data_IF_389420946217
#
_entry.id   IF_389420946217
#
_cell.length_a   1.000
_cell.length_b   1.000
_cell.length_c   1.000
_cell.angle_alpha   90.00
_cell.angle_beta   90.00
_cell.angle_gamma   90.00
#
_symmetry.space_group_name_H-M   'P 1'
#
loop_
_entity.id
_entity.type
_entity.pdbx_description
1 polymer ?
#
# COMPACT_ATOMS: atom_id res chain seq x y z
N UNK A 1 8.27 -9.18 -8.91
CA UNK A 1 7.00 -8.33 -8.02
C UNK A 1 7.16 -8.39 -6.74
N UNK A 2 6.68 -7.37 -6.15
CA UNK A 2 6.47 -7.21 -4.61
C UNK A 2 5.60 -8.19 -4.11
N UNK A 3 5.69 -8.86 -3.00
CA UNK A 3 5.12 -9.69 -2.72
C UNK A 3 3.95 -9.61 -1.38
N UNK A 4 3.69 -8.55 -0.63
CA UNK A 4 3.40 -7.95 0.29
C UNK A 4 1.98 -8.38 0.80
N UNK A 5 1.09 -8.24 -0.61
CA UNK A 5 -0.11 -8.84 -0.37
C UNK A 5 -0.29 -9.52 -2.02
N UNK A 6 -1.45 -10.36 -2.19
CA UNK A 6 -1.41 -11.13 -3.02
C UNK A 6 -1.65 -10.18 -4.49
N UNK A 7 -0.89 -10.77 -5.67
CA UNK A 7 -1.24 -10.27 -7.13
C UNK A 7 -1.05 -8.37 -7.03
N UNK A 8 0.09 -7.83 -6.23
CA UNK A 8 0.40 -6.38 -6.32
C UNK A 8 0.83 -6.05 -7.37
N UNK A 9 1.67 -6.97 -8.07
CA UNK A 9 2.36 -6.55 -9.58
C UNK A 9 1.74 -7.18 -10.56
N UNK A 10 -0.03 -7.48 -10.51
CA UNK A 10 -0.99 -7.40 -11.44
C UNK A 10 -1.06 -6.39 -12.34
N UNK A 11 -1.33 -5.45 -11.66
CA UNK A 11 -1.25 -4.42 -12.89
C UNK A 11 -0.56 -3.45 -14.33
N UNK A 12 0.90 -3.62 -13.14
CA UNK A 12 2.15 -3.60 -14.52
C UNK A 12 2.25 -4.76 -15.61
N UNK A 13 2.11 -6.19 -14.96
CA UNK A 13 2.26 -7.10 -15.54
C UNK A 13 0.93 -7.56 -16.66
N UNK A 14 -0.08 -6.56 -16.54
CA UNK A 14 -1.35 -6.74 -17.49
C UNK A 14 -0.45 -5.48 -18.52
N UNK A 15 -0.32 -4.59 -17.77
CA UNK A 15 0.12 -3.57 -18.87
C UNK A 15 1.21 -3.34 -20.17
N UNK A 16 1.93 -4.62 -19.39
CA UNK A 16 2.71 -4.92 -20.56
C UNK A 16 2.46 -5.52 -21.58
N UNK A 17 1.42 -6.69 -21.33
CA UNK A 17 0.59 -7.74 -22.21
C UNK A 17 -0.09 -6.53 -23.22
N UNK A 18 -0.56 -5.67 -22.43
CA UNK A 18 -1.68 -4.84 -23.32
C UNK A 18 -0.87 -3.64 -24.56
N UNK A 19 0.29 -3.48 -23.80
CA UNK A 19 1.20 -3.03 -24.54
C UNK A 19 1.58 -3.54 -25.69
N UNK A 20 1.70 -4.68 -25.70
CA UNK A 20 2.23 -5.88 -27.20
C UNK A 20 3.31 -6.39 -26.37
N UNK A 21 3.81 -6.04 -25.48
CA UNK A 21 5.27 -6.14 -24.74
C UNK A 21 5.20 -8.00 -24.28
N UNK A 22 6.49 -8.76 -24.88
CA UNK A 22 6.66 -9.27 -23.55
C UNK A 22 7.28 -9.39 -22.00
N UNK A 23 6.57 -10.15 -21.72
CA UNK A 23 6.58 -10.49 -20.08
C UNK A 23 7.40 -11.22 -19.67
N UNK A 24 8.44 -11.08 -19.09
CA UNK A 24 9.89 -11.46 -18.14
C UNK A 24 9.36 -11.43 -16.91
N UNK A 25 9.03 -12.28 -16.12
CA UNK A 25 8.67 -11.85 -14.47
C UNK A 25 9.40 -13.20 -13.61
N UNK A 26 9.66 -12.40 -12.61
CA UNK A 26 10.15 -12.99 -11.57
C UNK A 26 8.91 -12.78 -10.25
N UNK A 27 8.44 -13.85 -9.85
CA UNK A 27 7.38 -13.92 -8.91
C UNK A 27 8.34 -13.69 -7.56
N UNK A 28 7.79 -13.07 -6.43
CA UNK A 28 8.11 -13.13 -4.89
C UNK A 28 7.76 -14.36 -4.52
N UNK A 29 8.42 -15.11 -3.89
CA UNK A 29 8.52 -16.20 -2.96
C UNK A 29 7.68 -15.92 -2.12
N UNK A 30 7.35 -15.18 -1.40
CA UNK A 30 6.23 -14.85 -0.82
C UNK A 30 4.90 -15.03 -1.54
N UNK A 31 4.76 -14.60 -2.79
CA UNK A 31 3.03 -14.09 -3.32
C UNK A 31 3.59 -14.92 -4.63
N UNK A 32 3.44 -16.51 -4.93
CA UNK A 32 3.95 -16.88 -6.05
C UNK A 32 2.75 -18.21 -6.51
N UNK A 33 1.88 -18.16 -5.78
CA UNK A 33 0.61 -18.56 -5.97
C UNK A 33 -0.34 -18.66 -6.56
N UNK A 34 -1.35 -17.40 -6.28
CA UNK A 34 -2.37 -16.91 -7.33
C UNK A 34 -2.18 -16.38 -8.49
N UNK A 35 -1.13 -16.20 -8.99
CA UNK A 35 -0.53 -15.42 -10.39
C UNK A 35 -0.63 -16.09 -11.36
N UNK A 36 -0.07 -18.03 -10.67
CA UNK A 36 -0.14 -18.75 -11.91
C UNK A 36 -1.31 -19.08 -12.27
N UNK A 37 -2.91 -19.72 -11.99
CA UNK A 37 -4.03 -19.71 -12.40
C UNK A 37 -4.69 -18.28 -12.85
N UNK A 38 -3.79 -17.09 -12.65
CA UNK A 38 -4.55 -15.94 -13.13
C UNK A 38 -3.88 -16.05 -14.20
N UNK A 39 -2.62 -16.20 -14.66
CA UNK A 39 -1.87 -16.24 -15.48
C UNK A 39 -2.09 -17.07 -17.08
N UNK A 40 -3.01 -18.54 -16.21
CA UNK A 40 -3.66 -19.69 -17.35
C UNK A 40 -5.17 -19.15 -17.91
N UNK A 41 -6.06 -18.12 -16.57
CA UNK A 41 -6.93 -17.68 -17.50
C UNK A 41 -6.68 -16.80 -18.33
N UNK A 42 -5.96 -15.67 -17.87
CA UNK A 42 -5.55 -14.88 -19.25
C UNK A 42 -4.98 -15.40 -20.31
N UNK A 43 -4.27 -16.49 -20.18
CA UNK A 43 -4.27 -17.27 -21.82
C UNK A 43 -5.51 -17.74 -22.14
N UNK A 44 -6.57 -18.19 -21.60
CA UNK A 44 -7.70 -19.14 -22.06
C UNK A 44 -8.53 -17.51 -22.73
N UNK A 45 -8.32 -16.58 -22.21
CA UNK A 45 -9.15 -15.46 -22.52
C UNK A 45 -8.19 -14.67 -23.70
N UNK A 46 -7.33 -15.08 -23.71
CA UNK A 46 -5.86 -14.54 -25.01
C UNK A 46 -5.25 -15.38 -25.34
N UNK A 47 -5.00 -16.11 -26.09
CA UNK A 47 -3.79 -17.33 -26.22
C UNK A 47 -2.83 -17.06 -26.93
N UNK A 48 -2.98 -15.52 -27.96
CA UNK A 48 -1.23 -14.92 -28.07
C UNK A 48 -0.74 -14.85 -26.75
N UNK A 49 -1.25 -14.58 -25.87
CA UNK A 49 -0.32 -14.26 -24.08
C UNK A 49 0.81 -15.27 -24.22
N UNK A 50 0.48 -16.54 -24.35
CA UNK A 50 1.21 -17.69 -23.93
C UNK A 50 2.52 -17.68 -24.62
N UNK A 51 2.89 -16.71 -25.31
CA UNK A 51 4.24 -16.74 -26.06
C UNK A 51 4.81 -15.86 -25.72
N UNK A 52 4.13 -14.92 -24.83
CA UNK A 52 4.73 -13.60 -24.16
C UNK A 52 4.63 -13.41 -23.16
N UNK A 53 4.96 -14.74 -22.07
CA UNK A 53 4.47 -14.40 -20.54
C UNK A 53 5.84 -15.82 -20.68
N UNK A 54 7.13 -15.14 -19.69
CA UNK A 54 8.22 -15.64 -19.30
C UNK A 54 8.43 -15.51 -17.88
N UNK A 55 7.81 -16.88 -16.78
CA UNK A 55 8.19 -16.85 -15.79
C UNK A 55 9.90 -17.14 -15.63
N UNK A 56 10.57 -16.52 -14.63
CA UNK A 56 12.38 -16.73 -14.46
C UNK A 56 12.39 -16.50 -12.95
N UNK A 57 13.34 -17.64 -12.24
CA UNK A 57 13.93 -17.06 -11.37
C UNK A 57 14.88 -15.58 -11.30
N UNK A 58 15.70 -15.38 -12.14
CA UNK A 58 16.53 -14.07 -12.52
C UNK A 58 15.80 -13.68 -14.12
N UNK A 59 15.59 -12.17 -13.49
CA UNK A 59 15.78 -11.78 -15.16
C UNK A 59 16.64 -11.64 -15.52
N UNK A 60 17.04 -11.47 -16.76
CA UNK A 60 18.00 -11.36 -17.68
C UNK A 60 17.94 -11.32 -18.85
N UNK A 61 18.16 -10.36 -20.13
CA UNK A 61 17.70 -10.51 -21.57
C UNK A 61 16.54 -9.57 -21.88
N UNK A 62 16.53 -8.67 -21.11
CA UNK A 62 15.32 -7.30 -21.17
C UNK A 62 15.58 -6.16 -22.01
N UNK A 63 14.63 -5.38 -22.60
CA UNK A 63 15.19 -3.57 -23.28
C UNK A 63 14.88 -3.14 -22.14
N UNK A 64 13.76 -3.69 -21.12
CA UNK A 64 13.17 -2.10 -20.22
C UNK A 64 13.00 -2.78 -18.82
N UNK A 65 12.70 -2.43 -17.88
CA UNK A 65 12.39 -2.94 -16.75
C UNK A 65 11.27 -1.80 -15.86
N UNK A 66 10.35 -2.84 -15.16
CA UNK A 66 9.43 -2.45 -14.25
C UNK A 66 9.89 -2.97 -12.75
N UNK A 67 10.27 -2.58 -11.60
CA UNK A 67 10.87 -2.81 -10.43
C UNK A 67 10.46 -1.99 -9.11
N UNK A 68 9.45 -2.85 -8.47
CA UNK A 68 9.17 -2.10 -7.75
C UNK A 68 9.35 -3.27 -5.95
N UNK A 69 10.20 -2.13 -5.18
CA UNK A 69 10.89 -2.30 -4.05
C UNK A 69 10.54 -1.86 -2.51
N UNK A 70 10.94 -2.14 -1.31
CA UNK A 70 11.35 -0.95 -0.24
C UNK A 70 12.60 0.26 -0.96
N UNK A 71 12.52 0.89 -0.05
CA UNK A 71 13.03 2.05 -0.42
C UNK A 71 14.66 1.92 0.27
N UNK A 72 14.74 1.02 0.59
CA UNK A 72 16.15 0.41 0.61
C UNK A 72 16.78 -0.41 -0.34
N UNK A 73 15.84 -1.37 -1.00
CA UNK A 73 15.90 -2.02 -2.50
C UNK A 73 16.04 -1.02 -3.81
N UNK A 74 15.17 0.21 -3.51
CA UNK A 74 15.07 0.97 -4.49
C UNK A 74 16.46 1.73 -5.24
N UNK A 75 17.08 2.11 -4.01
CA UNK A 75 18.74 2.56 -4.56
C UNK A 75 19.54 1.53 -4.96
N UNK A 76 19.48 0.07 -5.00
CA UNK A 76 20.01 -0.93 -5.43
C UNK A 76 19.15 -1.06 -7.46
N UNK A 77 18.17 -0.68 -7.16
CA UNK A 77 17.27 -0.70 -8.51
C UNK A 77 17.93 0.25 -9.67
N UNK A 78 17.87 1.71 -8.97
CA UNK A 78 18.39 2.58 -9.69
C UNK A 78 19.74 2.51 -10.03
N UNK A 79 20.96 1.79 -9.34
CA UNK A 79 22.26 2.28 -9.99
C UNK A 79 22.48 0.37 -10.47
N UNK A 80 21.69 -0.71 -10.76
CA UNK A 80 21.91 -2.25 -11.18
C UNK A 80 20.85 -1.85 -12.51
N UNK A 81 19.95 -1.09 -12.90
CA UNK A 81 19.51 -0.80 -14.10
C UNK A 81 19.13 0.61 -14.56
N UNK A 82 20.15 1.41 -14.55
CA UNK A 82 20.54 2.55 -14.90
C UNK A 82 20.88 3.21 -16.25
N UNK A 83 21.21 1.74 -17.01
CA UNK A 83 21.64 2.22 -18.62
C UNK A 83 20.30 0.70 -19.07
N UNK A 84 19.11 1.32 -18.64
CA UNK A 84 17.77 0.82 -18.86
C UNK A 84 16.84 1.72 -19.11
N UNK A 85 16.22 1.71 -19.95
CA UNK A 85 14.47 2.25 -19.53
C UNK A 85 13.87 1.58 -18.41
N UNK A 86 13.77 1.88 -17.34
CA UNK A 86 13.22 2.16 -16.30
C UNK A 86 12.30 2.33 -15.23
N UNK A 87 11.09 1.74 -14.67
CA UNK A 87 9.75 2.35 -14.32
C UNK A 87 10.34 1.66 -12.70
N UNK A 88 11.08 2.21 -11.81
CA UNK A 88 10.99 1.99 -10.72
C UNK A 88 10.38 2.92 -9.36
N UNK A 89 9.53 1.30 -8.94
CA UNK A 89 8.49 2.32 -7.74
C UNK A 89 9.25 1.90 -6.22
N UNK A 90 9.32 3.09 -5.35
CA UNK A 90 9.84 3.10 -4.12
C UNK A 90 8.24 2.51 -3.01
N UNK A 91 8.76 2.65 -1.99
CA UNK A 91 7.48 2.70 -0.81
C UNK A 91 7.08 3.55 -0.78
N UNK A 92 5.49 3.38 -0.66
CA UNK A 92 4.70 4.44 -0.37
C UNK A 92 3.72 4.41 0.88
N UNK A 93 3.11 5.19 1.18
CA UNK A 93 1.58 4.42 1.88
C UNK A 93 0.75 5.47 1.90
N UNK A 94 -0.49 5.35 2.92
CA UNK A 94 -1.95 6.39 2.82
C UNK A 94 -2.20 6.84 3.73
N UNK A 95 -3.12 7.87 3.83
CA UNK A 95 -3.32 8.37 4.86
C UNK A 95 -4.55 8.86 4.56
N UNK A 96 -5.31 9.08 6.14
CA UNK A 96 -6.72 9.02 6.49
C UNK A 96 -6.71 10.62 6.81
N UNK A 97 -7.47 11.65 6.45
CA UNK A 97 -7.93 12.99 6.79
C UNK A 97 -9.74 12.65 7.62
N UNK A 98 -9.75 13.42 8.45
CA UNK A 98 -11.09 12.87 9.37
C UNK A 98 -11.40 14.26 9.85
N UNK A 99 -12.72 14.56 9.78
CA UNK A 99 -13.40 15.59 10.09
C UNK A 99 -14.05 16.00 11.07
N UNK A 100 -13.99 14.81 11.74
CA UNK A 100 -15.00 14.85 13.29
C UNK A 100 -16.52 14.52 12.69
N UNK A 101 -17.03 14.85 11.68
CA UNK A 101 -18.24 14.46 11.29
C UNK A 101 -18.31 13.50 10.62
N UNK A 102 -17.93 12.49 10.56
CA UNK A 102 -18.20 11.24 9.71
C UNK A 102 -18.92 10.51 10.63
N UNK A 103 -19.98 9.64 9.98
CA UNK A 103 -20.91 8.93 10.16
C UNK A 103 -20.06 7.46 10.37
N UNK A 104 -21.03 6.79 11.39
CA UNK A 104 -20.81 5.12 11.83
C UNK A 104 -20.49 4.51 10.82
N UNK A 105 -20.75 4.30 9.66
CA UNK A 105 -20.78 3.72 8.05
C UNK A 105 -19.42 3.70 8.43
N UNK A 106 -19.34 5.31 7.64
CA UNK A 106 -17.56 6.03 7.43
C UNK A 106 -16.50 5.43 8.14
N UNK A 107 -16.48 5.33 9.45
CA UNK A 107 -15.64 4.93 10.08
C UNK A 107 -15.36 3.65 9.90
N UNK A 108 -16.54 2.64 10.07
CA UNK A 108 -16.49 1.11 9.66
C UNK A 108 -15.65 0.88 8.51
N UNK A 109 -15.98 1.57 7.42
CA UNK A 109 -15.27 1.70 5.83
C UNK A 109 -13.89 1.99 6.11
N UNK A 110 -13.44 2.94 6.78
CA UNK A 110 -12.04 3.26 7.25
C UNK A 110 -11.06 2.15 7.54
N UNK A 111 -12.02 1.32 8.69
CA UNK A 111 -11.27 -0.30 9.07
C UNK A 111 -11.13 -0.51 7.91
N UNK A 112 -11.63 -0.74 6.61
CA UNK A 112 -11.24 -1.46 5.52
C UNK A 112 -9.73 -1.02 4.95
N UNK A 113 -9.89 0.32 5.16
CA UNK A 113 -8.22 0.90 4.40
C UNK A 113 -7.27 0.50 5.66
N UNK A 114 -7.42 0.17 6.79
CA UNK A 114 -6.33 0.29 7.77
C UNK A 114 -5.84 -1.54 7.74
N UNK A 115 -6.90 -2.26 7.49
CA UNK A 115 -6.62 -3.92 8.44
C UNK A 115 -6.96 -4.44 7.19
N UNK A 116 -7.45 -4.38 6.02
CA UNK A 116 -7.15 -5.50 4.90
C UNK A 116 -5.65 -5.77 4.50
N UNK A 117 -5.67 -6.84 4.29
CA UNK A 117 -4.01 -7.60 4.41
C UNK A 117 -3.25 -7.17 5.13
N UNK A 118 -3.98 -7.33 6.62
CA UNK A 118 -3.02 -7.09 7.64
C UNK A 118 -2.05 -5.41 7.55
N UNK A 119 -2.84 -4.95 6.64
CA UNK A 119 -2.24 -3.61 7.04
C UNK A 119 -1.04 -3.71 6.01
N UNK A 120 -0.42 -4.53 5.21
CA UNK A 120 1.03 -5.05 4.42
C UNK A 120 1.03 -3.77 3.26
N UNK A 121 -0.06 -3.28 2.35
CA UNK A 121 -0.27 -2.84 0.98
C UNK A 121 0.10 -1.18 1.24
N UNK A 122 0.70 -0.61 0.21
CA UNK A 122 1.19 0.75 0.13
C UNK A 122 -0.30 1.47 0.36
N UNK A 123 -1.30 0.85 -0.56
CA UNK A 123 -2.43 1.35 -0.27
C UNK A 123 -3.74 1.44 1.17
N UNK A 124 -2.54 1.15 2.37
CA UNK A 124 -3.26 0.51 3.57
C UNK A 124 -2.95 2.24 4.27
N UNK A 125 -4.12 2.46 4.95
CA UNK A 125 -3.81 4.01 6.41
C UNK A 125 -2.84 3.41 6.94
N UNK A 126 -1.90 4.23 7.43
CA UNK A 126 -0.92 3.87 8.38
C UNK A 126 -0.75 5.33 8.93
N UNK A 127 -1.65 6.09 8.30
CA UNK A 127 -1.50 7.43 9.99
C UNK A 127 -2.93 7.99 9.07
N UNK A 128 -3.06 8.62 10.11
CA UNK A 128 -4.69 9.52 10.59
C UNK A 128 -4.55 11.13 10.76
N UNK A 129 -4.97 12.21 10.25
CA UNK A 129 -4.89 13.71 10.37
C UNK A 129 -6.35 13.88 10.81
N UNK A 130 -6.36 13.99 12.10
CA UNK A 130 -7.63 14.32 13.09
C UNK A 130 -7.43 15.81 13.73
N UNK A 131 -9.04 16.45 13.18
CA UNK A 131 -8.95 18.19 14.31
C UNK A 131 -8.69 18.20 15.47
N UNK A 132 -7.99 18.85 16.20
CA UNK A 132 -7.91 19.16 17.96
C UNK A 132 -9.19 18.65 18.36
N UNK A 133 -8.95 18.08 19.32
CA UNK A 133 -10.02 17.42 20.48
C UNK A 133 -10.50 16.65 19.87
N UNK A 134 -10.66 15.66 18.72
CA UNK A 134 -11.15 14.48 18.02
C UNK A 134 -11.21 13.21 19.10
N UNK A 135 -12.29 12.76 19.23
CA UNK A 135 -12.65 11.90 19.99
C UNK A 135 -12.31 10.43 19.55
N UNK A 136 -10.65 10.29 19.93
CA UNK A 136 -10.37 8.75 19.00
C UNK A 136 -10.69 7.33 19.91
N UNK A 137 -11.64 7.10 20.69
CA UNK A 137 -12.61 6.47 20.86
C UNK A 137 -13.51 6.01 20.05
N UNK A 138 -13.99 6.65 19.25
CA UNK A 138 -14.96 6.57 18.14
C UNK A 138 -14.32 6.09 17.17
N UNK A 139 -13.17 6.18 16.76
CA UNK A 139 -12.45 4.81 15.73
C UNK A 139 -11.75 3.28 16.24
N UNK A 140 -11.81 3.09 18.08
CA UNK A 140 -11.59 1.99 18.64
C UNK A 140 -12.98 1.14 18.49
N UNK A 141 -14.14 1.66 18.72
CA UNK A 141 -15.15 1.31 18.93
C UNK A 141 -15.74 0.12 17.28
N UNK A 142 -15.27 1.11 15.89
CA UNK A 142 -15.44 0.41 15.07
C UNK A 142 -14.35 -0.64 14.59
N UNK A 143 -13.18 -0.06 14.93
CA UNK A 143 -11.64 -1.04 14.64
C UNK A 143 -12.06 -2.40 15.65
N UNK A 144 -12.99 -2.47 16.66
CA UNK A 144 -13.50 -3.58 17.27
C UNK A 144 -13.57 -4.65 16.22
N UNK A 145 -14.15 -4.61 15.01
CA UNK A 145 -14.80 -5.48 14.40
C UNK A 145 -13.44 -6.01 13.40
N UNK A 146 -12.39 -5.61 13.89
CA UNK A 146 -11.53 -6.29 13.19
C UNK A 146 -10.18 -6.95 14.13
N UNK A 147 -10.71 -7.12 15.33
CA UNK A 147 -9.85 -8.40 16.21
C UNK A 147 -9.33 -9.25 15.97
N UNK A 148 -9.47 -10.14 15.06
CA UNK A 148 -9.27 -11.24 15.28
C UNK A 148 -8.26 -10.99 13.92
N UNK A 149 -7.23 -10.19 13.65
CA UNK A 149 -6.13 -9.78 12.85
C UNK A 149 -5.40 -10.60 13.62
N UNK A 150 -5.52 -10.40 15.03
CA UNK A 150 -4.57 -10.77 16.00
C UNK A 150 -4.14 -12.59 16.05
N UNK A 151 -4.78 -12.84 15.31
CA UNK A 151 -5.11 -14.63 15.16
C UNK A 151 -3.73 -14.38 14.12
N UNK A 152 -3.91 -13.80 13.72
CA UNK A 152 -2.28 -14.18 12.69
C UNK A 152 -0.86 -13.59 13.61
N UNK A 153 -0.26 -14.93 13.70
CA UNK A 153 0.95 -15.12 14.51
C UNK A 153 1.98 -13.58 14.15
N UNK A 154 2.28 -13.63 12.61
CA UNK A 154 3.06 -12.56 12.46
C UNK A 154 2.75 -11.28 13.01
N UNK A 155 1.31 -11.01 12.50
CA UNK A 155 0.44 -9.52 13.17
C UNK A 155 0.79 -9.50 14.66
N UNK A 156 0.18 -10.42 15.67
CA UNK A 156 0.22 -10.45 17.03
C UNK A 156 1.52 -10.05 17.18
N UNK A 157 2.41 -10.90 16.73
CA UNK A 157 4.12 -10.88 17.05
C UNK A 157 4.56 -9.08 17.15
N UNK A 158 4.21 -8.30 15.88
CA UNK A 158 4.76 -7.15 15.34
C UNK A 158 3.54 -6.04 17.06
N UNK A 159 2.42 -6.38 16.98
CA UNK A 159 1.71 -6.17 17.64
C UNK A 159 2.71 -6.07 19.18
N UNK A 160 2.58 -7.25 20.00
CA UNK A 160 3.53 -7.72 20.83
C UNK A 160 4.42 -6.58 21.33
N UNK A 161 5.77 -6.80 20.10
CA UNK A 161 6.75 -6.03 19.69
C UNK A 161 7.07 -4.75 19.92
N UNK A 162 5.81 -3.70 19.52
CA UNK A 162 6.11 -2.46 19.24
C UNK A 162 5.23 -2.05 20.68
N UNK A 163 4.51 -2.56 21.13
CA UNK A 163 3.45 -2.62 22.69
C UNK A 163 4.73 -2.49 23.27
N UNK A 164 5.52 -3.06 23.29
CA UNK A 164 6.64 -3.29 24.72
C UNK A 164 7.35 -2.27 24.54
N UNK A 165 7.95 -1.93 23.09
CA UNK A 165 9.19 -0.91 23.26
C UNK A 165 8.47 0.39 23.09
N UNK A 166 7.11 0.75 23.27
CA UNK A 166 7.02 1.99 23.13
C UNK A 166 5.92 2.45 24.83
N UNK A 167 5.37 0.97 25.24
CA UNK A 167 5.84 1.59 27.04
C UNK A 167 7.13 1.66 27.51
N UNK A 168 8.22 1.02 27.42
CA UNK A 168 9.42 1.13 27.76
C UNK A 168 10.28 2.55 27.25
N UNK A 169 9.84 3.15 26.16
CA UNK A 169 10.08 4.09 25.79
C UNK A 169 9.45 5.33 26.49
N UNK A 170 8.06 5.10 27.49
CA UNK A 170 7.49 5.92 28.03
C UNK A 170 6.49 6.71 26.81
N UNK A 171 5.74 6.59 25.62
CA UNK A 171 5.29 7.18 24.93
C UNK A 171 3.85 7.08 25.08
N UNK A 172 3.37 7.89 24.60
CA UNK A 172 1.42 7.77 25.33
C UNK A 172 0.99 7.21 23.77
N UNK A 173 0.65 6.31 24.40
CA UNK A 173 -0.25 5.43 23.19
C UNK A 173 -1.55 4.84 23.43
N UNK A 174 -2.38 4.90 22.72
CA UNK A 174 -3.42 3.83 23.25
C UNK A 174 -3.24 2.82 22.68
N UNK A 175 -4.53 1.47 23.06
CA UNK A 175 -4.25 0.34 22.57
C UNK A 175 -5.56 -0.30 22.79
N UNK A 176 -6.07 -1.10 22.03
CA UNK A 176 -7.28 -2.23 22.22
C UNK A 176 -6.64 -3.74 22.44
N UNK A 177 -5.13 -4.52 22.69
CA UNK A 177 -5.38 -5.32 22.14
C UNK A 177 -4.89 -6.18 21.30
N UNK A 178 -5.01 -5.31 19.70
CA UNK A 178 -4.55 -5.47 18.08
C UNK A 178 -3.95 -4.48 17.83
N UNK A 179 -4.26 -2.93 18.00
CA UNK A 179 -4.49 -1.90 17.22
C UNK A 179 -3.72 -1.13 18.77
N UNK A 180 -2.36 -0.67 17.71
CA UNK A 180 -1.53 0.62 18.76
C UNK A 180 -1.89 2.25 17.91
N UNK A 181 -2.48 2.96 18.74
CA UNK A 181 -2.37 4.53 18.36
C UNK A 181 -1.62 5.24 19.16
N UNK A 182 -0.51 6.00 18.10
CA UNK A 182 0.69 6.52 18.12
C UNK A 182 0.59 7.63 17.47
N UNK A 183 0.49 8.61 18.78
CA UNK A 183 0.83 10.47 17.98
C UNK A 183 2.20 10.42 17.34
N UNK A 184 2.27 10.58 15.99
CA UNK A 184 3.52 10.25 15.68
C UNK A 184 3.21 11.78 14.10
N UNK A 185 4.25 12.20 13.59
CA UNK A 185 4.68 12.87 12.34
C UNK A 185 4.80 12.09 11.33
N UNK A 186 5.23 10.76 11.39
CA UNK A 186 5.78 9.70 10.48
C UNK A 186 4.36 9.33 9.70
N UNK A 187 4.65 9.58 8.37
CA UNK A 187 3.66 8.80 7.49
C UNK A 187 3.31 6.99 7.46
N UNK A 188 4.66 6.99 7.72
CA UNK A 188 4.81 4.92 7.65
C UNK A 188 4.47 4.61 9.57
N UNK A 189 3.71 3.66 9.77
CA UNK A 189 3.36 3.30 10.92
C UNK A 189 3.73 1.59 10.80
N UNK A 190 4.66 0.82 11.56
CA UNK A 190 4.68 0.03 11.86
C UNK A 190 3.14 -1.37 12.19
N UNK A 191 3.15 -2.68 11.00
CA UNK A 191 2.07 -3.30 11.67
C UNK A 191 1.58 -3.30 12.74
N UNK A 192 0.14 -3.49 12.79
CA UNK A 192 -0.67 -3.17 14.54
C UNK A 192 -0.44 -2.02 14.96
N UNK A 193 0.56 -0.37 14.34
CA UNK A 193 0.76 0.64 14.48
C UNK A 193 -0.57 1.58 13.53
N UNK A 194 -1.12 2.80 14.18
CA UNK A 194 -1.58 3.44 13.29
C UNK A 194 -0.88 4.98 14.17
N UNK A 195 -0.57 5.71 13.24
CA UNK A 195 0.08 6.77 13.65
C UNK A 195 -0.99 7.67 13.45
N UNK A 196 -1.45 8.77 14.52
CA UNK A 196 -2.17 9.47 14.09
C UNK A 196 -1.22 11.44 14.40
N UNK A 197 -2.08 12.33 13.67
CA UNK A 197 -1.52 14.14 13.96
C UNK A 197 -2.60 14.54 13.71
N UNK A 198 -3.00 15.42 15.49
CA UNK A 198 -3.86 16.76 15.26
C UNK A 198 -3.69 17.70 14.21
N UNK A 199 -4.45 17.90 13.20
CA UNK A 199 -4.30 19.46 12.15
C UNK A 199 -5.00 20.31 13.12
N UNK A 200 -4.93 21.72 12.33
CA UNK A 200 -5.73 23.03 12.62
C UNK A 200 -6.96 23.49 12.07
N UNK A 201 -5.92 24.05 10.59
CA UNK A 201 -6.33 24.25 9.26
C UNK A 201 -6.32 23.03 8.66
N UNK A 202 -7.41 22.88 7.44
CA UNK A 202 -7.56 22.70 6.09
C UNK A 202 -5.97 22.40 5.18
N UNK A 203 -6.08 24.22 5.24
CA UNK A 203 -5.34 25.10 4.36
C UNK A 203 -4.01 24.40 4.41
N UNK A 204 -3.57 24.60 5.88
CA UNK A 204 -2.27 23.87 6.40
C UNK A 204 -1.99 22.49 6.39
N UNK A 205 -2.92 21.58 6.39
CA UNK A 205 -2.46 20.15 6.23
C UNK A 205 -2.49 19.81 4.69
N UNK A 206 -3.33 20.53 3.58
CA UNK A 206 -2.70 20.69 2.06
C UNK A 206 -1.55 21.03 1.89
N UNK A 207 -1.35 21.91 2.29
CA UNK A 207 0.45 22.23 2.46
C UNK A 207 1.04 21.25 2.61
N UNK A 208 0.90 20.88 3.87
CA UNK A 208 1.67 19.70 4.39
C UNK A 208 1.51 18.34 3.58
N UNK A 209 0.34 18.54 2.59
CA UNK A 209 0.11 16.95 2.25
C UNK A 209 1.33 17.36 0.73
N UNK A 210 1.29 18.01 0.00
CA UNK A 210 1.88 18.83 -1.25
C UNK A 210 2.90 18.32 -0.97
N UNK A 211 3.74 18.98 0.19
CA UNK A 211 5.07 18.52 0.39
C UNK A 211 5.21 16.95 0.44
N UNK A 212 4.88 15.92 0.98
CA UNK A 212 4.72 14.66 1.18
C UNK A 212 4.17 14.26 0.38
N UNK A 213 3.83 14.38 -0.85
CA UNK A 213 2.78 13.44 -1.85
C UNK A 213 3.53 12.23 -2.84
N UNK A 214 4.81 12.90 -2.56
CA UNK A 214 6.25 11.69 -3.47
C UNK A 214 5.67 10.23 -2.50
N UNK A 215 5.69 10.33 -1.64
CA UNK A 215 5.71 9.79 -0.41
C UNK A 215 4.28 8.64 0.09
N UNK A 216 3.24 9.40 -0.29
CA UNK A 216 1.52 9.13 -0.11
C UNK A 216 1.08 8.02 -1.50
N UNK A 217 0.36 7.00 -0.92
CA UNK A 217 -0.09 6.55 -2.16
C UNK A 217 -1.55 6.95 -2.24
N UNK A 218 -2.59 7.17 -1.41
CA UNK A 218 -3.64 7.36 -1.07
C UNK A 218 -4.10 8.40 -0.09
N UNK A 219 -5.08 9.40 -0.50
CA UNK A 219 -5.42 9.95 0.79
C UNK A 219 -6.80 9.82 1.13
N UNK A 220 -6.90 9.38 1.83
CA UNK A 220 -8.52 8.94 2.17
C UNK A 220 -9.50 10.00 3.23
N UNK A 221 -11.04 10.26 2.59
CA UNK A 221 -11.61 11.40 3.12
C UNK A 221 -12.93 11.52 2.51
N UNK A 222 -13.47 12.68 3.14
CA UNK A 222 -14.67 13.00 2.60
C UNK A 222 -14.47 14.30 1.15
N UNK A 223 -13.39 14.39 1.15
CA UNK A 223 -13.01 15.08 -0.03
C UNK A 223 -11.78 14.55 -0.72
N UNK A 224 -11.56 13.39 -0.60
CA UNK A 224 -10.86 12.31 -1.26
C UNK A 224 -11.00 11.36 -1.86
N UNK A 225 -10.33 10.23 -1.89
CA UNK A 225 -10.57 8.46 -2.08
C UNK A 225 -12.08 8.62 -0.88
N UNK A 226 -13.37 8.25 -1.27
CA UNK A 226 -14.12 7.23 -0.17
C UNK A 226 -13.47 6.30 0.83
N UNK A 227 -13.73 6.59 2.21
CA UNK A 227 -13.87 5.65 3.18
C UNK A 227 -14.08 4.29 2.81
N UNK A 228 -13.38 3.21 2.89
CA UNK A 228 -13.49 1.78 2.37
C UNK A 228 -12.96 1.14 0.92
N UNK A 229 -12.70 2.48 -0.13
CA UNK A 229 -11.79 2.34 -1.04
C UNK A 229 -10.94 2.04 -1.76
N UNK A 230 -9.86 2.54 -0.80
CA UNK A 230 -8.39 2.92 -1.02
C UNK A 230 -7.71 1.65 -1.61
N UNK A 231 -8.36 0.11 -1.16
CA UNK A 231 -8.00 -1.06 -1.79
C UNK A 231 -8.92 -1.45 -2.62
N UNK A 232 -9.32 -0.87 -3.61
CA UNK A 232 -10.10 -1.11 -4.85
C UNK A 232 -10.08 0.24 -5.88
N UNK A 233 -8.96 -0.18 -6.18
CA UNK A 233 -8.28 0.84 -7.53
C UNK A 233 -8.69 0.70 -8.85
N UNK A 234 -9.08 1.51 -9.63
CA UNK A 234 -9.49 1.37 -10.79
C UNK A 234 -8.64 1.69 -11.55
N UNK A 235 -8.11 0.77 -13.21
CA UNK A 235 -7.50 0.22 -13.85
C UNK A 235 -6.37 1.22 -14.27
N UNK A 236 -7.23 2.63 -14.57
CA UNK A 236 -6.34 3.48 -14.38
C UNK A 236 -5.73 4.43 -13.05
N UNK A 237 -5.69 3.69 -12.26
CA UNK A 237 -4.98 4.11 -10.61
C UNK A 237 -3.53 3.47 -11.05
N UNK A 238 -2.40 3.81 -11.71
CA UNK A 238 -0.57 3.80 -11.25
C UNK A 238 -0.33 3.50 -10.20
N UNK A 239 0.34 2.97 -9.34
CA UNK A 239 0.75 2.84 -8.12
C UNK A 239 1.65 3.99 -7.91
N UNK A 240 1.89 5.03 -8.84
CA UNK A 240 3.06 6.06 -8.35
C UNK A 240 2.61 7.11 -8.88
N UNK A 241 1.05 7.31 -9.39
CA UNK A 241 0.53 8.19 -10.62
C UNK A 241 1.36 7.95 -11.70
N UNK A 242 2.42 7.45 -11.93
CA UNK A 242 3.44 7.17 -13.30
C UNK A 242 2.50 6.18 -14.23
N UNK A 243 1.82 6.99 -15.84
CA UNK A 243 1.05 6.24 -16.45
C UNK A 243 1.93 4.92 -16.76
N UNK A 244 1.81 4.17 -16.58
CA UNK A 244 2.60 2.37 -17.18
C UNK A 244 2.50 2.18 -18.63
N UNK A 245 1.26 2.45 -18.71
CA UNK A 245 0.92 2.36 -21.01
C UNK A 245 2.35 3.45 -21.29
N UNK A 246 1.73 4.42 -20.91
CA UNK A 246 2.94 5.61 -21.79
C UNK A 246 4.01 5.43 -21.58
N UNK A 247 4.64 5.24 -19.99
CA UNK A 247 6.12 4.50 -20.51
C UNK A 247 6.25 3.06 -21.24
N UNK A 248 5.38 2.62 -21.39
CA UNK A 248 5.44 1.13 -22.23
C UNK A 248 5.66 1.52 -23.46
N UNK A 249 4.57 2.28 -24.00
CA UNK A 249 4.71 2.77 -25.86
C UNK A 249 6.24 3.51 -25.27
N UNK A 250 6.66 4.18 -25.23
CA UNK A 250 7.93 4.81 -25.07
C UNK A 250 8.97 4.11 -25.37
N UNK A 251 8.78 2.66 -25.25
CA UNK A 251 9.94 1.49 -25.64
C UNK A 251 9.51 0.71 -26.79
#
# INVERSE_FOLDING_TARGET
>A
MAGNIPLVGFNDFLCVLMSGHRAIIKLSSKDNRLFLPIIEELIIIEPRFKGDIKLVEKVENFDAVIATGSNESFKHFEYYFKDYPSLLRKSRTSVAILTGEESLDERKALANDIFLYFGLGCRNVTKLYVPKNYDLNLLFEVFFEYQDVVLNNKYANNYDYYRAIYMMGKHNILENGFLILKEDKALHSPVAVLNYEYYDEKESLALQLDELKEDIQCIVGKDYIPFGKAQQPDLEDYADGINTLRFLEAI
#
